data_IF_136728942580
#
_entry.id   IF_136728942580
#
_cell.length_a   1.000
_cell.length_b   1.000
_cell.length_c   1.000
_cell.angle_alpha   90.00
_cell.angle_beta   90.00
_cell.angle_gamma   90.00
#
_symmetry.space_group_name_H-M   'P 1'
#
loop_
_entity.id
_entity.type
_entity.pdbx_description
1 polymer ?
#
# COMPACT_ATOMS: atom_id res chain seq x y z
N UNK A 1 -7.42 -26.95 5.59
CA UNK A 1 -8.19 -25.39 5.66
C UNK A 1 -9.27 -25.51 6.08
N UNK A 2 -9.36 -24.62 6.94
CA UNK A 2 -10.73 -23.92 7.73
C UNK A 2 -11.23 -23.02 6.95
N UNK A 3 -12.85 -23.07 7.29
CA UNK A 3 -13.30 -21.90 6.60
C UNK A 3 -12.88 -20.52 6.66
N UNK A 4 -12.02 -19.96 7.98
CA UNK A 4 -11.54 -18.98 8.21
C UNK A 4 -10.62 -18.61 7.07
N UNK A 5 -9.41 -19.61 7.11
CA UNK A 5 -8.46 -19.75 6.11
C UNK A 5 -8.88 -19.59 4.52
N UNK A 6 -9.86 -19.62 4.19
CA UNK A 6 -10.66 -19.84 2.99
C UNK A 6 -10.94 -18.58 2.39
N UNK A 7 -11.70 -18.09 3.96
CA UNK A 7 -12.21 -16.64 3.35
C UNK A 7 -10.59 -15.58 3.23
N UNK A 8 -9.86 -15.89 4.18
CA UNK A 8 -8.64 -14.91 4.34
C UNK A 8 -7.89 -15.14 3.00
N UNK A 9 -7.62 -16.20 2.07
CA UNK A 9 -6.91 -16.41 1.14
C UNK A 9 -7.69 -15.78 -0.26
N UNK A 10 -9.27 -15.79 -0.50
CA UNK A 10 -9.87 -15.31 -1.43
C UNK A 10 -9.77 -13.77 -0.80
N UNK A 11 -10.13 -13.05 0.47
CA UNK A 11 -9.29 -11.76 0.30
C UNK A 11 -8.12 -11.03 -0.19
N UNK A 12 -7.42 -12.04 0.10
CA UNK A 12 -5.90 -12.01 -0.11
C UNK A 12 -5.46 -12.08 -1.61
N UNK A 13 -6.45 -12.74 -2.65
CA UNK A 13 -6.30 -12.94 -3.79
C UNK A 13 -6.85 -11.44 -4.53
N UNK A 14 -7.79 -11.14 -3.85
CA UNK A 14 -8.86 -9.96 -4.25
C UNK A 14 -8.50 -8.81 -4.17
N UNK A 15 -7.37 -8.36 -3.16
CA UNK A 15 -6.68 -7.24 -2.84
C UNK A 15 -5.11 -7.59 -3.64
N UNK A 16 -4.64 -8.83 -4.29
CA UNK A 16 -3.96 -8.88 -4.86
C UNK A 16 -4.14 -8.50 -6.36
N UNK A 17 -5.07 -8.99 -6.94
CA UNK A 17 -5.73 -8.62 -8.59
C UNK A 17 -5.82 -6.90 -8.34
N UNK A 18 -6.78 -6.35 -7.51
CA UNK A 18 -7.03 -5.12 -7.23
C UNK A 18 -5.70 -4.40 -7.33
N UNK A 19 -4.45 -4.30 -6.54
CA UNK A 19 -3.03 -3.81 -6.42
C UNK A 19 -2.72 -3.87 -7.89
N UNK A 20 -2.30 -4.92 -8.78
CA UNK A 20 -2.01 -5.20 -10.25
C UNK A 20 -2.79 -4.67 -11.29
N UNK A 21 -3.87 -4.45 -11.14
CA UNK A 21 -4.90 -3.80 -11.94
C UNK A 21 -4.49 -2.50 -11.95
N UNK A 22 -4.65 -1.97 -10.54
CA UNK A 22 -4.32 -0.40 -10.48
C UNK A 22 -2.33 -0.07 -10.91
N UNK A 23 -1.52 -0.79 -11.16
CA UNK A 23 -0.09 -0.95 -11.47
C UNK A 23 -0.56 -1.06 -13.20
N UNK A 24 -1.11 -1.59 -13.50
CA UNK A 24 -1.44 -1.83 -14.81
C UNK A 24 -1.42 -1.33 -16.01
N UNK A 25 -1.99 0.03 -15.49
CA UNK A 25 -2.31 1.54 -16.66
C UNK A 25 -0.64 2.30 -17.14
N UNK A 26 0.49 1.94 -15.92
CA UNK A 26 1.59 2.18 -16.13
C UNK A 26 2.78 1.36 -17.65
N UNK A 27 2.13 0.61 -17.54
CA UNK A 27 2.45 -0.36 -18.67
C UNK A 27 1.54 -0.17 -19.94
N UNK A 28 0.48 -0.14 -19.90
CA UNK A 28 -0.52 -0.23 -21.04
C UNK A 28 -0.09 1.29 -21.93
N UNK A 29 0.35 2.50 -20.86
CA UNK A 29 0.33 3.71 -21.38
C UNK A 29 1.79 3.40 -22.29
N UNK A 30 2.77 2.51 -22.27
CA UNK A 30 4.30 1.93 -23.06
C UNK A 30 3.85 1.57 -24.62
N UNK A 31 2.40 1.13 -24.48
CA UNK A 31 1.90 0.64 -26.38
C UNK A 31 1.57 1.67 -26.75
N UNK A 32 0.99 3.03 -26.26
CA UNK A 32 0.48 3.75 -27.38
C UNK A 32 1.54 4.71 -27.80
N UNK A 33 1.82 4.66 -29.50
CA UNK A 33 2.41 5.16 -29.85
C UNK A 33 2.22 6.93 -30.23
N UNK A 34 3.05 7.60 -29.34
CA UNK A 34 2.80 9.24 -29.28
C UNK A 34 2.69 9.71 -30.60
N UNK A 35 3.30 9.18 -32.03
CA UNK A 35 3.43 9.80 -33.00
C UNK A 35 2.40 9.18 -33.87
N UNK A 36 1.53 8.47 -33.72
CA UNK A 36 0.77 8.28 -34.66
C UNK A 36 -0.85 7.96 -33.81
N UNK A 37 -1.54 9.14 -34.66
CA UNK A 37 -3.33 9.73 -34.72
C UNK A 37 -4.31 8.52 -33.91
N UNK A 38 -3.86 7.65 -34.67
CA UNK A 38 -5.21 6.52 -34.82
C UNK A 38 -4.59 5.67 -33.30
N UNK A 39 -3.13 5.49 -33.24
CA UNK A 39 -2.85 4.64 -31.60
C UNK A 39 -3.19 5.67 -30.65
N UNK A 40 -2.97 6.83 -30.87
CA UNK A 40 -2.95 8.07 -29.64
C UNK A 40 -4.63 7.79 -29.45
N UNK A 41 -5.38 8.15 -30.49
CA UNK A 41 -7.03 7.87 -30.63
C UNK A 41 -7.80 6.74 -29.77
N UNK A 42 -7.52 5.48 -30.26
CA UNK A 42 -7.52 3.87 -29.44
C UNK A 42 -6.91 3.70 -28.29
N UNK A 43 -5.81 4.11 -28.06
CA UNK A 43 -5.38 3.84 -26.56
C UNK A 43 -6.16 5.02 -25.51
N UNK A 44 -6.85 6.48 -26.06
CA UNK A 44 -6.56 6.67 -25.11
C UNK A 44 -8.53 6.76 -24.69
N UNK A 45 -9.02 5.98 -25.90
CA UNK A 45 -10.31 5.92 -25.53
C UNK A 45 -10.52 3.84 -24.84
N UNK A 46 -9.30 3.44 -25.17
CA UNK A 46 -9.30 2.36 -24.34
C UNK A 46 -9.04 2.63 -22.80
N UNK A 47 -8.14 3.26 -22.11
CA UNK A 47 -7.53 3.71 -20.92
C UNK A 47 -8.69 4.31 -20.23
N UNK A 48 -9.60 5.37 -21.05
CA UNK A 48 -10.90 5.97 -20.08
C UNK A 48 -11.78 4.69 -19.75
N UNK A 49 -11.76 3.89 -20.85
CA UNK A 49 -12.29 2.35 -20.51
C UNK A 49 -12.25 1.66 -19.02
N UNK A 50 -11.23 1.40 -19.31
CA UNK A 50 -10.49 0.65 -18.14
C UNK A 50 -10.36 1.12 -17.39
N UNK A 51 -10.01 2.48 -16.82
CA UNK A 51 -10.31 3.11 -15.56
C UNK A 51 -11.61 3.38 -15.31
N UNK A 52 -12.53 3.19 -15.65
CA UNK A 52 -13.85 3.31 -15.03
C UNK A 52 -14.76 1.82 -15.02
N UNK A 53 -14.14 0.41 -15.72
CA UNK A 53 -14.41 -0.74 -14.79
C UNK A 53 -13.27 -0.66 -13.87
N UNK A 54 -12.09 -0.51 -14.00
CA UNK A 54 -11.25 -0.52 -12.49
C UNK A 54 -11.78 0.09 -11.55
N UNK A 55 -12.25 1.42 -11.50
CA UNK A 55 -13.05 2.32 -10.40
C UNK A 55 -14.34 1.53 -9.90
N UNK A 56 -15.40 1.13 -10.82
CA UNK A 56 -16.24 0.41 -10.45
C UNK A 56 -15.59 -1.22 -9.62
N UNK A 57 -14.77 -1.62 -10.40
CA UNK A 57 -14.16 -3.09 -9.42
C UNK A 57 -13.20 -2.84 -8.05
N UNK A 58 -13.21 -1.78 -8.29
CA UNK A 58 -12.26 -1.27 -6.72
C UNK A 58 -13.24 -0.98 -5.80
N UNK A 59 -14.18 -0.20 -6.04
CA UNK A 59 -15.46 0.38 -5.30
C UNK A 59 -16.35 -1.15 -4.89
N UNK A 60 -16.43 -1.98 -5.87
CA UNK A 60 -17.30 -3.28 -5.14
C UNK A 60 -16.47 -4.35 -4.41
N UNK A 61 -14.98 -4.27 -4.31
CA UNK A 61 -14.14 -5.09 -3.80
C UNK A 61 -14.09 -4.53 -2.68
N UNK A 62 -13.98 -3.09 -2.14
CA UNK A 62 -13.45 -2.97 -1.41
C UNK A 62 -15.05 -2.94 -0.12
N UNK A 63 -16.02 -2.88 -1.07
CA UNK A 63 -17.67 -3.32 -0.38
C UNK A 63 -17.45 -4.79 0.04
N UNK A 64 -17.43 -5.34 -0.61
CA UNK A 64 -17.33 -6.98 -0.57
C UNK A 64 -16.31 -7.89 0.60
N UNK A 65 -15.35 -6.94 0.99
CA UNK A 65 -14.14 -6.75 1.99
C UNK A 65 -14.77 -6.22 3.21
N UNK A 66 -15.39 -5.52 3.10
CA UNK A 66 -15.83 -4.61 4.31
C UNK A 66 -17.67 -5.37 4.95
N UNK A 67 -18.14 -6.52 3.69
CA UNK A 67 -19.25 -7.02 4.41
C UNK A 67 -18.35 -8.17 4.99
N UNK A 68 -17.72 -8.90 4.15
CA UNK A 68 -17.08 -10.45 4.63
C UNK A 68 -16.44 -9.91 6.14
N UNK A 69 -15.66 -8.71 6.60
CA UNK A 69 -15.10 -8.32 7.72
C UNK A 69 -15.93 -8.08 8.63
N UNK A 70 -16.66 -6.89 8.43
CA UNK A 70 -18.10 -6.93 9.56
C UNK A 70 -19.08 -8.64 9.86
N UNK A 71 -18.94 -9.55 9.02
CA UNK A 71 -19.95 -10.47 9.30
C UNK A 71 -18.84 -11.35 10.10
N UNK A 72 -18.10 -11.95 9.37
CA UNK A 72 -17.00 -12.78 9.90
C UNK A 72 -15.78 -12.24 11.28
N UNK A 73 -15.51 -10.91 11.30
CA UNK A 73 -14.63 -10.74 11.80
C UNK A 73 -13.41 -10.98 11.97
N UNK A 74 -12.93 -10.95 10.76
CA UNK A 74 -11.80 -11.47 9.55
C UNK A 74 -10.96 -10.44 9.38
N UNK A 75 -10.07 -9.86 9.38
CA UNK A 75 -9.28 -8.78 8.86
C UNK A 75 -8.21 -9.32 8.34
N UNK A 76 -7.79 -9.45 6.91
CA UNK A 76 -6.62 -10.48 6.81
C UNK A 76 -5.34 -9.38 6.40
N UNK A 77 -6.13 -7.95 6.23
CA UNK A 77 -4.51 -7.10 6.59
C UNK A 77 -4.27 -6.50 7.61
N UNK A 78 -4.86 -7.02 8.67
CA UNK A 78 -4.13 -6.40 9.89
C UNK A 78 -3.63 -8.21 11.10
N UNK A 79 -4.85 -8.67 10.80
CA UNK A 79 -4.06 -9.98 11.38
C UNK A 79 -2.45 -10.16 11.43
N UNK A 80 -1.68 -9.88 10.49
CA UNK A 80 -0.41 -10.45 10.55
C UNK A 80 0.44 -9.42 10.79
N UNK A 81 -0.23 -7.90 10.79
CA UNK A 81 0.72 -7.01 11.61
C UNK A 81 0.82 -7.07 12.87
N UNK A 82 2.23 -6.94 12.38
CA UNK A 82 2.94 -6.44 13.71
C UNK A 82 3.60 -4.90 13.87
N UNK A 83 2.91 -4.45 15.03
CA UNK A 83 4.10 -2.56 15.22
C UNK A 83 4.47 -3.00 16.31
N UNK A 84 5.64 -2.29 16.42
CA UNK A 84 6.38 -2.33 17.41
C UNK A 84 6.43 -1.09 18.80
N UNK A 85 6.18 -0.15 19.61
CA UNK A 85 5.81 1.55 19.81
C UNK A 85 6.11 1.01 20.93
N UNK A 86 6.76 0.71 22.11
CA UNK A 86 6.78 0.66 23.75
C UNK A 86 8.09 0.22 24.03
N UNK A 87 8.78 -1.27 23.59
CA UNK A 87 10.15 -1.89 24.06
C UNK A 87 11.13 -2.08 23.29
N UNK A 88 11.97 -1.49 23.62
CA UNK A 88 13.53 -0.86 22.98
C UNK A 88 13.66 -2.48 22.59
N UNK A 89 13.85 -3.88 23.37
CA UNK A 89 14.07 -4.64 23.30
C UNK A 89 13.46 -5.29 22.13
N UNK A 90 12.29 -5.42 21.71
CA UNK A 90 11.35 -5.94 20.69
C UNK A 90 11.97 -5.19 19.93
N UNK A 91 11.66 -3.74 19.65
CA UNK A 91 11.68 -3.01 18.60
C UNK A 91 13.30 -3.31 17.61
N UNK A 92 14.44 -3.50 18.77
CA UNK A 92 15.48 -3.70 18.01
C UNK A 92 15.16 -5.68 17.30
N UNK A 93 14.58 -6.44 17.99
CA UNK A 93 14.43 -7.70 17.59
C UNK A 93 13.92 -7.42 16.15
N UNK A 94 12.56 -6.95 16.08
CA UNK A 94 11.75 -6.41 14.98
C UNK A 94 12.61 -5.95 13.60
N UNK A 95 13.46 -5.01 13.74
CA UNK A 95 14.34 -4.16 13.12
C UNK A 95 15.48 -5.51 12.67
N UNK A 96 16.04 -5.97 13.51
CA UNK A 96 17.22 -7.32 13.16
C UNK A 96 16.72 -8.61 12.44
N UNK A 97 15.16 -8.22 12.52
CA UNK A 97 14.49 -9.37 11.03
C UNK A 97 13.97 -8.87 10.37
N UNK A 98 13.63 -8.19 9.88
CA UNK A 98 13.83 -7.12 8.35
C UNK A 98 14.78 -6.72 8.02
N UNK A 99 15.85 -6.54 8.49
CA UNK A 99 17.57 -5.70 8.28
C UNK A 99 18.27 -7.41 8.14
N UNK A 100 17.76 -8.53 7.48
CA UNK A 100 17.81 -9.98 7.24
C UNK A 100 17.58 -10.24 5.81
N UNK A 101 17.11 -8.94 4.89
CA UNK A 101 16.60 -9.10 4.00
C UNK A 101 17.03 -7.52 3.02
N UNK A 102 17.05 -7.71 1.96
CA UNK A 102 17.21 -6.11 1.04
C UNK A 102 16.63 -5.37 1.46
N UNK A 103 17.25 -3.78 1.85
CA UNK A 103 16.31 -2.39 2.22
C UNK A 103 16.06 -1.88 0.78
N UNK A 104 14.93 -1.46 0.82
CA UNK A 104 14.05 -0.68 -0.53
C UNK A 104 13.98 1.05 0.20
N UNK A 105 13.99 1.91 -0.87
CA UNK A 105 13.65 3.42 -0.87
C UNK A 105 12.80 3.57 -1.67
N UNK A 106 12.10 4.45 -1.54
CA UNK A 106 10.85 5.35 -1.67
C UNK A 106 10.43 5.90 -3.27
N UNK A 107 12.13 5.53 -3.55
CA UNK A 107 12.83 6.08 -5.02
C UNK A 107 12.45 5.34 -6.24
N UNK A 108 12.18 3.90 -6.01
CA UNK A 108 12.20 2.89 -6.36
C UNK A 108 10.87 2.32 -7.14
N UNK A 109 10.61 1.35 -8.38
CA UNK A 109 9.79 0.85 -8.68
C UNK A 109 9.11 -0.17 -8.06
N UNK A 110 7.94 -0.13 -7.59
CA UNK A 110 7.36 -1.65 -6.89
C UNK A 110 5.93 -1.93 -7.28
N UNK A 111 6.06 -1.38 -9.09
CA UNK A 111 5.13 -2.34 -9.98
C UNK A 111 5.13 -4.00 -9.44
N UNK A 112 4.01 -4.86 -9.44
CA UNK A 112 3.66 -5.96 -9.65
C UNK A 112 4.41 -6.79 -7.98
N UNK A 113 5.37 -5.53 -6.83
CA UNK A 113 5.71 -5.86 -5.71
C UNK A 113 4.73 -5.89 -4.39
N UNK A 114 5.47 -6.79 -3.61
CA UNK A 114 4.14 -6.98 -2.05
C UNK A 114 5.59 -6.44 -1.11
N UNK A 115 4.88 -5.05 -0.57
CA UNK A 115 5.39 -5.02 0.69
C UNK A 115 5.34 -6.25 1.70
N UNK A 116 6.24 -5.90 2.47
CA UNK A 116 6.29 -7.41 3.88
C UNK A 116 6.57 -6.13 5.33
N UNK A 117 7.16 -5.12 5.17
CA UNK A 117 7.59 -4.52 6.04
C UNK A 117 8.34 -3.10 5.88
N UNK A 118 8.37 -2.33 6.97
CA UNK A 118 9.01 -0.82 6.76
C UNK A 118 9.58 -0.34 8.10
N UNK A 119 10.50 0.18 7.95
CA UNK A 119 11.29 1.54 9.08
C UNK A 119 11.05 2.31 9.12
N UNK A 120 10.29 3.05 9.88
CA UNK A 120 10.14 4.82 9.71
C UNK A 120 10.55 5.31 10.92
N UNK A 121 12.21 5.88 11.10
CA UNK A 121 12.70 6.45 12.19
C UNK A 121 12.62 5.14 13.38
N UNK A 122 12.12 5.42 14.86
CA UNK A 122 12.08 4.19 15.64
C UNK A 122 10.98 3.24 15.20
N UNK A 123 10.21 3.61 14.61
CA UNK A 123 8.67 2.67 14.18
C UNK A 123 9.35 1.55 13.38
N UNK A 124 8.68 0.19 13.15
CA UNK A 124 9.12 -0.62 12.54
C UNK A 124 7.83 -1.28 12.59
N UNK A 125 7.43 -2.07 11.23
CA UNK A 125 5.83 -2.51 11.18
C UNK A 125 6.26 -4.05 9.80
N UNK A 126 5.85 -5.17 10.19
CA UNK A 126 6.10 -6.60 9.59
C UNK A 126 4.52 -7.08 9.35
N UNK A 127 4.63 -8.20 8.49
CA UNK A 127 3.48 -8.80 7.68
C UNK A 127 2.06 -8.23 6.89
N UNK A 128 2.74 -7.19 6.84
CA UNK A 128 1.94 -5.77 5.25
C UNK A 128 2.10 -7.31 4.30
N UNK A 129 0.60 -7.13 3.61
CA UNK A 129 0.14 -7.54 2.47
C UNK A 129 0.09 -6.52 1.64
N UNK A 130 -0.45 -5.20 1.70
CA UNK A 130 -0.45 -4.29 0.65
C UNK A 130 -0.18 -3.13 0.85
N UNK A 131 0.07 -2.48 -0.27
CA UNK A 131 0.51 -0.88 -0.20
C UNK A 131 -0.25 0.16 0.79
N UNK A 132 -1.70 0.03 0.51
CA UNK A 132 -2.62 0.50 1.02
C UNK A 132 -2.41 0.80 2.69
N UNK A 133 -2.37 -0.74 3.41
CA UNK A 133 -1.66 -0.77 4.67
C UNK A 133 -0.46 -0.38 5.06
N UNK A 134 0.32 -0.01 4.31
CA UNK A 134 1.92 0.26 4.72
C UNK A 134 1.36 2.27 4.46
N UNK A 135 0.89 2.56 3.52
CA UNK A 135 0.29 4.03 3.47
C UNK A 135 -0.52 4.25 4.43
N UNK A 136 -1.51 3.80 5.06
CA UNK A 136 -2.46 4.26 6.19
C UNK A 136 -1.48 4.42 7.43
N UNK A 137 -0.44 3.04 7.79
CA UNK A 137 0.28 3.15 8.98
C UNK A 137 0.57 4.69 8.45
N UNK A 138 1.70 4.65 7.69
CA UNK A 138 2.45 5.95 7.48
C UNK A 138 1.55 7.44 8.24
N UNK A 139 0.35 7.77 7.28
CA UNK A 139 -1.05 8.70 7.78
C UNK A 139 -1.06 8.62 9.08
N UNK A 140 -1.04 7.56 9.69
CA UNK A 140 -1.49 7.01 11.31
C UNK A 140 0.05 7.34 12.59
N UNK A 141 1.24 7.70 11.67
CA UNK A 141 2.16 8.10 12.47
C UNK A 141 2.55 9.58 12.03
N UNK A 142 1.91 10.23 10.97
CA UNK A 142 1.95 10.89 11.02
C UNK A 142 1.08 12.47 11.17
N UNK A 143 0.02 11.52 11.59
CA UNK A 143 -1.25 12.42 12.54
C UNK A 143 -0.49 12.15 13.90
N UNK A 144 0.06 11.15 14.33
CA UNK A 144 0.43 11.24 15.80
C UNK A 144 1.56 12.04 16.16
N UNK A 145 2.45 12.45 15.08
CA UNK A 145 3.03 13.26 15.10
C UNK A 145 3.29 14.73 15.20
N UNK A 146 2.25 15.29 14.32
CA UNK A 146 1.72 16.62 14.49
C UNK A 146 0.65 16.83 14.23
N UNK A 147 -0.70 16.51 14.59
CA UNK A 147 -2.08 16.68 14.24
C UNK A 147 -2.38 17.60 13.94
N UNK A 148 -2.01 19.15 14.08
CA UNK A 148 -2.48 20.19 13.64
C UNK A 148 -2.39 20.14 11.86
N UNK A 149 -1.15 20.35 12.00
CA UNK A 149 -0.47 19.72 10.51
C UNK A 149 -1.13 18.91 9.63
N UNK A 150 -1.09 17.74 10.13
CA UNK A 150 -2.08 16.56 9.41
C UNK A 150 -3.40 17.16 9.13
N UNK A 151 -4.21 17.66 10.29
CA UNK A 151 -5.70 18.39 10.17
C UNK A 151 -5.45 19.60 8.96
N UNK A 152 -4.41 19.90 8.19
CA UNK A 152 -4.45 21.12 7.47
C UNK A 152 -3.73 20.35 6.52
N UNK A 153 -3.90 19.16 5.72
CA UNK A 153 -3.58 18.52 5.06
C UNK A 153 -4.56 18.44 3.49
N UNK A 154 -5.90 18.57 3.83
CA UNK A 154 -6.78 18.84 2.62
C UNK A 154 -6.48 19.89 1.93
N UNK A 155 -6.31 21.02 2.78
CA UNK A 155 -6.00 22.63 2.35
C UNK A 155 -4.86 22.78 1.59
N UNK A 156 -4.18 21.80 1.71
CA UNK A 156 -2.18 22.02 1.60
C UNK A 156 -2.34 21.82 0.06
N UNK A 157 -1.90 23.30 -1.19
CA UNK A 157 -1.75 22.92 -2.60
C UNK A 157 -0.86 21.66 -3.28
N UNK A 158 -0.07 21.30 -2.59
CA UNK A 158 0.96 20.60 -2.75
C UNK A 158 0.26 19.15 -2.93
N UNK A 159 -0.82 19.05 -1.76
CA UNK A 159 -1.55 17.78 -1.78
C UNK A 159 -3.20 17.81 -2.21
N UNK A 160 -2.96 18.54 -3.39
CA UNK A 160 -4.56 18.69 -3.94
C UNK A 160 -3.64 18.80 -5.65
N UNK A 161 -4.58 17.46 -6.20
CA UNK A 161 -3.93 17.17 -7.71
C UNK A 161 -4.25 18.34 -8.69
N UNK A 162 -3.51 18.32 -9.95
CA UNK A 162 -3.80 19.60 -10.92
C UNK A 162 -4.97 19.69 -10.96
N UNK A 163 -6.29 18.46 -10.92
CA UNK A 163 -7.11 18.27 -11.31
C UNK A 163 -8.58 18.95 -10.09
N UNK A 164 -7.65 19.45 -9.18
CA UNK A 164 -8.35 19.64 -8.25
C UNK A 164 -8.86 18.48 -6.81
N UNK A 165 -8.40 17.54 -7.59
CA UNK A 165 -8.73 16.56 -5.97
C UNK A 165 -7.81 16.41 -5.13
N UNK A 166 -8.05 16.16 -4.20
CA UNK A 166 -7.49 16.59 -3.00
C UNK A 166 -6.90 14.96 -2.26
N UNK A 167 -5.66 14.71 -1.49
CA UNK A 167 -5.34 13.41 -1.17
C UNK A 167 -6.01 12.64 0.38
N UNK A 168 -6.45 13.53 0.78
CA UNK A 168 -7.20 13.88 2.06
C UNK A 168 -7.96 14.81 2.25
N UNK A 169 -9.78 14.31 2.91
CA UNK A 169 -10.86 15.15 2.13
C UNK A 169 -11.76 14.92 4.29
N UNK A 170 -12.29 16.12 4.54
CA UNK A 170 -13.45 15.52 5.35
C UNK A 170 -14.10 14.79 4.81
N UNK A 171 -14.29 14.82 3.59
CA UNK A 171 -15.77 14.63 2.72
C UNK A 171 -15.45 12.88 2.06
N UNK A 172 -15.61 12.00 2.13
CA UNK A 172 -15.22 10.84 1.25
C UNK A 172 -15.47 10.61 -0.25
N UNK A 173 -16.92 11.29 -0.76
CA UNK A 173 -17.21 12.05 -2.00
C UNK A 173 -16.58 12.73 -2.90
N UNK A 174 -15.48 13.06 -2.15
CA UNK A 174 -14.02 14.33 -2.73
C UNK A 174 -13.46 13.43 -3.41
N UNK A 175 -13.00 12.00 -2.81
CA UNK A 175 -12.04 10.95 -3.70
C UNK A 175 -12.94 9.86 -4.11
N UNK A 176 -11.64 9.20 -4.87
CA UNK A 176 -12.33 8.39 -6.01
C UNK A 176 -12.55 7.15 -5.31
N UNK A 177 -11.97 6.45 -3.69
CA UNK A 177 -12.19 5.69 -2.89
C UNK A 177 -11.43 6.33 -1.89
N UNK A 178 -12.45 6.68 -0.77
CA UNK A 178 -11.88 7.03 0.38
C UNK A 178 -11.22 5.95 1.56
N UNK A 179 -10.82 5.99 2.21
CA UNK A 179 -10.35 4.92 3.82
C UNK A 179 -10.17 5.88 4.97
N UNK A 180 -11.14 5.51 5.72
CA UNK A 180 -11.52 6.67 6.82
C UNK A 180 -10.39 6.38 8.01
N UNK A 181 -9.96 7.74 8.56
CA UNK A 181 -8.74 7.43 9.19
C UNK A 181 -9.60 8.01 10.46
N UNK A 182 -8.69 7.31 11.80
CA UNK A 182 -9.42 8.24 13.35
C UNK A 182 -9.25 9.23 13.18
N UNK A 183 -8.68 10.26 12.41
CA UNK A 183 -8.45 11.79 12.07
C UNK A 183 -10.06 12.42 11.94
N UNK A 184 -10.66 11.08 11.28
CA UNK A 184 -12.54 11.73 11.15
C UNK A 184 -11.79 12.19 9.39
N UNK A 185 -10.49 12.23 8.80
CA UNK A 185 -10.57 12.42 7.33
C UNK A 185 -10.70 11.02 6.72
N UNK A 186 -10.96 11.49 5.40
CA UNK A 186 -10.65 10.18 4.45
C UNK A 186 -9.10 10.08 3.64
N UNK A 187 -8.45 9.27 3.60
CA UNK A 187 -7.72 9.16 2.51
C UNK A 187 -7.78 8.68 1.32
N UNK A 188 -7.60 8.98 -0.09
CA UNK A 188 -7.33 8.32 -1.06
C UNK A 188 -6.65 6.94 -1.33
N UNK A 189 -6.97 6.30 -1.42
CA UNK A 189 -6.66 4.45 -1.31
C UNK A 189 -6.70 4.16 -3.22
N UNK A 190 -7.55 4.64 -3.88
CA UNK A 190 -7.45 4.27 -5.22
C UNK A 190 -6.19 4.25 -6.03
N UNK A 191 -5.00 3.92 -5.69
CA UNK A 191 -3.65 4.48 -6.25
C UNK A 191 -3.11 3.12 -6.41
N UNK A 192 -1.69 3.31 -7.26
CA UNK A 192 -1.12 2.22 -7.59
C UNK A 192 -0.07 2.47 -6.49
N UNK A 193 0.85 1.11 -6.10
CA UNK A 193 1.92 1.39 -5.10
C UNK A 193 2.98 2.59 -5.41
N UNK A 194 3.40 2.86 -6.83
CA UNK A 194 4.18 3.66 -6.93
C UNK A 194 3.56 5.54 -6.59
N UNK A 195 2.30 4.72 -7.13
CA UNK A 195 1.66 6.32 -6.57
C UNK A 195 1.72 6.92 -4.97
N UNK A 196 1.12 5.85 -4.27
CA UNK A 196 0.88 5.63 -2.65
C UNK A 196 2.54 6.08 -2.22
N UNK A 197 3.56 5.08 -2.36
CA UNK A 197 4.91 5.68 -2.30
C UNK A 197 5.40 7.13 -2.40
N UNK A 198 4.72 7.75 -3.58
CA UNK A 198 5.43 9.16 -4.11
C UNK A 198 4.46 9.95 -3.19
N UNK A 199 3.44 9.86 -2.51
CA UNK A 199 2.57 10.95 -1.86
C UNK A 199 3.23 10.69 -0.12
N UNK A 200 3.78 9.24 0.19
CA UNK A 200 4.36 9.20 1.29
C UNK A 200 5.91 10.03 1.11
N UNK A 201 6.60 10.27 0.42
CA UNK A 201 8.15 10.62 0.34
C UNK A 201 7.63 12.26 0.74
N UNK A 202 6.59 13.16 -0.58
CA UNK A 202 6.28 13.93 -0.36
C UNK A 202 5.46 14.47 1.11
N UNK A 203 4.89 13.95 1.73
CA UNK A 203 4.31 13.69 3.20
C UNK A 203 5.28 13.80 3.95
N UNK A 204 6.19 13.17 4.25
CA UNK A 204 7.58 13.09 4.75
C UNK A 204 8.22 14.50 4.93
N UNK A 205 8.53 14.59 3.73
CA UNK A 205 9.32 15.94 3.56
C UNK A 205 8.01 17.32 3.67
N UNK A 206 7.03 17.26 3.91
CA UNK A 206 6.49 18.29 4.33
C UNK A 206 6.42 18.08 5.74
N UNK A 207 6.41 17.43 6.45
CA UNK A 207 6.29 16.83 8.04
C UNK A 207 8.03 17.28 8.84
N UNK A 208 8.87 17.42 7.38
CA UNK A 208 10.49 17.37 8.09
C UNK A 208 11.00 16.61 8.25
N UNK A 209 10.76 15.34 7.94
CA UNK A 209 11.03 13.46 7.91
C UNK A 209 11.94 13.50 6.99
N UNK A 210 13.32 13.08 6.79
CA UNK A 210 13.80 12.46 5.75
C UNK A 210 13.63 11.23 5.14
N UNK A 211 12.80 11.60 3.69
CA UNK A 211 12.73 10.48 3.16
C UNK A 211 13.76 8.86 3.12
N UNK A 212 14.81 9.36 3.00
CA UNK A 212 16.02 8.75 2.70
C UNK A 212 15.70 7.55 4.14
N UNK A 213 15.61 7.89 5.49
CA UNK A 213 15.31 7.48 6.36
C UNK A 213 14.23 6.11 6.42
N UNK A 214 13.66 6.09 5.56
CA UNK A 214 12.44 4.88 5.60
C UNK A 214 13.21 4.05 4.87
N UNK A 215 12.94 2.22 5.28
CA UNK A 215 13.47 1.71 4.53
C UNK A 215 12.39 0.50 4.63
N UNK A 216 11.81 0.10 3.36
CA UNK A 216 10.62 -0.89 2.64
C UNK A 216 11.13 -2.06 2.56
N UNK A 217 10.74 -3.01 2.74
CA UNK A 217 11.15 -4.81 2.83
C UNK A 217 9.96 -5.79 1.94
N UNK A 218 10.38 -6.37 0.80
CA UNK A 218 9.10 -6.89 0.12
C UNK A 218 8.90 -8.37 0.64
N UNK A 219 8.43 -9.08 0.15
CA UNK A 219 7.72 -10.28 0.46
C UNK A 219 8.51 -11.54 -0.22
N UNK A 220 9.02 -11.27 -1.86
CA UNK A 220 9.59 -12.31 -2.28
C UNK A 220 10.84 -12.22 -1.86
N UNK A 221 11.74 -11.16 -1.70
CA UNK A 221 12.73 -11.59 -0.91
C UNK A 221 13.37 -12.09 0.65
N UNK A 222 12.13 -11.81 1.02
CA UNK A 222 11.83 -12.91 2.12
C UNK A 222 11.47 -14.41 1.96
N UNK A 223 10.47 -14.67 1.01
CA UNK A 223 10.42 -15.78 1.10
C UNK A 223 11.37 -16.73 0.41
N UNK A 224 12.11 -16.03 -0.37
CA UNK A 224 13.43 -17.10 -1.02
C UNK A 224 14.13 -17.59 0.19
N UNK A 225 14.34 -17.15 1.13
CA UNK A 225 15.50 -17.88 2.03
C UNK A 225 14.84 -18.91 2.97
N UNK A 226 13.61 -18.93 2.92
CA UNK A 226 12.84 -19.63 3.51
C UNK A 226 12.74 -20.97 2.61
N UNK A 227 12.26 -20.95 1.42
CA UNK A 227 12.89 -22.45 0.47
C UNK A 227 14.06 -22.42 0.85
N UNK A 228 15.06 -22.11 0.65
CA UNK A 228 16.61 -22.20 0.80
C UNK A 228 16.72 -23.16 2.77
N UNK A 229 16.09 -22.81 3.55
CA UNK A 229 16.44 -23.32 4.78
C UNK A 229 15.94 -24.16 5.12
N UNK A 230 14.69 -24.63 4.39
CA UNK A 230 13.41 -26.23 4.32
C UNK A 230 14.59 -27.01 3.90
N UNK A 231 15.21 -26.94 2.68
CA UNK A 231 16.00 -27.98 1.31
C UNK A 231 17.27 -28.18 2.19
N UNK A 232 17.75 -27.44 3.25
CA UNK A 232 18.75 -27.95 4.16
C UNK A 232 18.51 -28.61 5.82
N UNK A 233 17.77 -28.77 5.66
CA UNK A 233 16.90 -29.62 7.00
C UNK A 233 16.12 -30.66 6.87
N UNK A 234 15.73 -30.97 5.56
CA UNK A 234 15.21 -32.38 5.20
C UNK A 234 15.96 -33.25 4.43
N UNK A 235 17.27 -32.73 3.59
CA UNK A 235 19.02 -33.50 3.61
C UNK A 235 19.59 -33.72 4.90
N UNK A 236 19.22 -33.46 6.02
CA UNK A 236 19.74 -33.87 7.22
C UNK A 236 19.39 -35.07 7.95
N UNK A 237 18.18 -35.66 7.53
CA UNK A 237 17.32 -37.12 8.24
C UNK A 237 17.05 -37.99 6.80
N UNK A 238 17.92 -38.12 6.16
CA UNK A 238 18.50 -39.63 5.48
C UNK A 238 19.79 -40.30 5.19
#
# INVERSE_FOLDING_TARGET
MTQQDKIKQILDSLNNLQENLLSLPDDMLLSIDPRDNESLAQGTQFIMAYNDNLSQFTGSSAKIAQMIKAHFGINPEEDDVVKESSNRQQRERLIAELDKTEPHYLGENFTYKRPYGFILGETAYKGLKTWKTLYLLVLNMLQATDPAKFAALPETERFISNRGKPLLSSNEHDLRLGEKLDSGLYAEINLSANALLKYIKELLEHFGLDPRTMKIYLREDRDADIVFSDQANSNQHR
#
